data_IF_778272311405
#
_entry.id   IF_778272311405
#
_cell.length_a   1.000
_cell.length_b   1.000
_cell.length_c   1.000
_cell.angle_alpha   90.00
_cell.angle_beta   90.00
_cell.angle_gamma   90.00
#
_symmetry.space_group_name_H-M   'P 1'
#
loop_
_entity.id
_entity.type
_entity.pdbx_description
1 polymer ?
#
# COMPACT_ATOMS: atom_id res chain seq x y z
N UNK A 1 -15.75 -21.98 12.56
CA UNK A 1 -14.72 -21.71 11.26
C UNK A 1 -13.46 -22.48 12.01
N UNK A 2 -13.07 -22.67 13.07
CA UNK A 2 -12.16 -23.33 13.50
C UNK A 2 -10.92 -23.17 12.51
N UNK A 3 -10.42 -21.76 12.24
CA UNK A 3 -9.65 -21.18 11.76
C UNK A 3 -8.26 -21.03 12.49
N UNK A 4 -7.02 -21.10 12.10
CA UNK A 4 -5.69 -20.71 12.74
C UNK A 4 -5.17 -19.44 12.51
N UNK A 5 -5.46 -18.65 11.55
CA UNK A 5 -5.67 -17.56 11.68
C UNK A 5 -6.79 -16.97 10.48
N UNK A 6 -7.15 -15.18 10.09
CA UNK A 6 -7.64 -14.50 9.37
C UNK A 6 -7.13 -13.68 8.54
N UNK A 7 -7.09 -14.31 7.33
CA UNK A 7 -6.06 -13.37 5.85
C UNK A 7 -7.08 -12.06 5.77
N UNK A 8 -6.71 -10.77 5.95
CA UNK A 8 -7.61 -9.77 5.58
C UNK A 8 -6.69 -9.00 4.28
N UNK A 9 -7.54 -8.39 3.16
CA UNK A 9 -6.94 -7.94 2.33
C UNK A 9 -8.20 -6.82 2.10
N UNK A 10 -7.34 -5.32 1.95
CA UNK A 10 -8.00 -4.20 1.22
C UNK A 10 -9.52 -3.98 2.30
N UNK A 11 -9.25 -4.41 3.07
CA UNK A 11 -10.61 -4.44 4.35
C UNK A 11 -10.58 -2.81 4.99
N UNK A 12 -11.68 -2.11 5.72
CA UNK A 12 -11.90 -1.62 6.79
C UNK A 12 -11.60 -2.23 8.08
N UNK A 13 -11.33 -0.94 9.24
CA UNK A 13 -10.68 -1.37 10.80
C UNK A 13 -12.20 -2.17 11.25
N UNK A 14 -11.47 -3.58 11.80
CA UNK A 14 -12.26 -4.67 12.16
C UNK A 14 -12.40 -4.76 13.53
N UNK A 15 -13.41 -4.91 13.90
CA UNK A 15 -14.28 -4.86 15.49
C UNK A 15 -13.06 -6.24 16.02
N UNK A 16 -12.76 -5.56 17.45
CA UNK A 16 -11.67 -6.69 18.33
C UNK A 16 -12.31 -8.14 18.09
N UNK A 17 -13.24 -8.58 18.46
CA UNK A 17 -13.67 -9.99 18.30
C UNK A 17 -13.50 -10.39 16.99
N UNK A 18 -13.33 -9.86 15.61
CA UNK A 18 -13.17 -9.96 14.71
C UNK A 18 -11.23 -10.76 14.56
N UNK A 19 -10.39 -9.67 15.35
CA UNK A 19 -8.82 -9.69 15.21
C UNK A 19 -8.38 -10.78 16.06
N UNK A 20 -9.51 -11.13 17.25
CA UNK A 20 -9.53 -12.06 18.15
C UNK A 20 -9.77 -13.40 18.33
N UNK A 21 -10.81 -13.50 16.92
CA UNK A 21 -11.91 -14.92 16.92
C UNK A 21 -10.52 -15.87 16.09
N UNK A 22 -9.20 -15.83 15.98
CA UNK A 22 -8.50 -17.14 15.52
C UNK A 22 -6.73 -16.79 16.19
N UNK A 23 -6.58 -18.04 16.45
CA UNK A 23 -5.23 -18.86 17.50
C UNK A 23 -4.06 -17.61 17.18
N UNK A 24 -4.18 -17.50 15.77
CA UNK A 24 -2.80 -16.38 15.57
C UNK A 24 -3.32 -14.88 14.88
N UNK A 25 -4.28 -14.81 15.17
CA UNK A 25 -4.85 -13.22 15.50
C UNK A 25 -5.20 -12.87 14.20
N UNK A 26 -5.94 -11.21 13.29
CA UNK A 26 -5.97 -10.99 11.78
C UNK A 26 -4.87 -11.04 11.58
N UNK A 27 -4.60 -11.32 10.16
CA UNK A 27 -2.69 -10.95 8.86
C UNK A 27 -3.34 -10.15 7.91
N UNK A 28 -2.64 -8.87 7.58
CA UNK A 28 -3.37 -8.31 6.53
C UNK A 28 -1.63 -7.93 5.66
N UNK A 29 -1.80 -8.08 4.02
CA UNK A 29 -1.10 -7.55 3.09
C UNK A 29 -1.08 -6.11 2.72
N UNK A 30 0.09 -5.24 3.34
CA UNK A 30 -0.07 -3.88 2.86
C UNK A 30 0.77 -3.63 1.77
N UNK A 31 0.41 -2.93 0.87
CA UNK A 31 1.12 -2.82 -0.42
C UNK A 31 2.04 -1.09 -0.47
N UNK A 32 3.13 -1.15 0.85
CA UNK A 32 4.08 -0.70 0.97
C UNK A 32 5.07 -1.40 2.21
N UNK A 33 6.44 -0.72 2.03
CA UNK A 33 7.30 -1.12 3.17
C UNK A 33 7.33 -0.56 4.46
N UNK A 34 6.48 -0.97 5.51
CA UNK A 34 5.77 -0.43 6.82
C UNK A 34 7.09 -0.30 7.60
N UNK A 35 7.09 0.88 8.08
CA UNK A 35 6.17 1.67 8.76
C UNK A 35 5.92 2.58 7.46
N UNK A 36 6.49 3.18 6.16
CA UNK A 36 6.65 4.22 5.36
C UNK A 36 4.83 3.88 4.54
N UNK A 37 4.33 5.12 4.38
CA UNK A 37 3.19 5.08 3.85
C UNK A 37 2.08 3.81 4.35
N UNK A 38 1.67 4.34 5.71
CA UNK A 38 0.14 3.56 6.41
C UNK A 38 -0.95 4.43 5.74
N UNK A 39 -1.67 3.56 4.81
CA UNK A 39 -3.85 4.24 5.01
C UNK A 39 -3.91 3.91 4.02
N UNK A 40 -4.52 4.79 2.87
CA UNK A 40 -5.70 3.65 2.10
C UNK A 40 -5.33 3.94 0.64
N UNK A 41 -4.32 4.64 0.46
CA UNK A 41 -3.29 4.61 -0.74
C UNK A 41 -2.26 4.55 -1.09
N UNK A 42 -1.12 3.53 -0.64
CA UNK A 42 0.45 3.66 -0.47
C UNK A 42 1.10 3.29 -1.69
N UNK A 43 0.88 2.95 -2.98
CA UNK A 43 0.94 2.50 -4.01
C UNK A 43 0.84 4.33 -4.54
N UNK A 44 -0.11 5.00 -4.89
CA UNK A 44 0.04 6.25 -5.30
C UNK A 44 0.61 7.03 -4.65
N UNK A 45 1.05 7.32 -3.84
CA UNK A 45 2.09 8.40 -2.52
C UNK A 45 3.27 7.84 -3.03
N UNK A 46 3.66 6.08 -2.48
CA UNK A 46 5.15 6.00 -3.22
C UNK A 46 5.44 6.58 -4.64
N UNK A 47 4.33 6.10 -5.66
CA UNK A 47 4.83 6.67 -7.07
C UNK A 47 5.08 8.16 -7.29
N UNK A 48 3.67 8.83 -6.46
CA UNK A 48 3.94 10.47 -6.80
C UNK A 48 5.37 11.09 -5.84
N UNK A 49 5.68 10.41 -5.12
CA UNK A 49 6.83 11.00 -4.09
C UNK A 49 8.25 10.99 -5.04
N UNK A 50 7.91 9.64 -6.23
CA UNK A 50 9.15 9.59 -6.87
C UNK A 50 9.90 8.75 -6.74
N UNK A 51 9.41 7.73 -5.48
CA UNK A 51 9.99 6.66 -4.94
C UNK A 51 10.93 5.46 -6.28
N UNK A 52 11.64 5.12 -5.53
CA UNK A 52 12.48 3.92 -6.61
C UNK A 52 12.45 2.54 -6.02
N UNK A 53 11.33 2.36 -5.30
CA UNK A 53 11.49 1.34 -4.64
C UNK A 53 9.83 0.63 -3.84
N UNK A 54 8.87 -0.05 -3.96
CA UNK A 54 8.22 -0.27 -2.93
C UNK A 54 8.16 -1.79 -2.23
N UNK A 55 7.29 -2.05 -1.76
CA UNK A 55 6.98 -3.74 -1.51
C UNK A 55 5.98 -3.91 -1.17
N UNK A 56 5.38 -4.94 -0.16
CA UNK A 56 4.42 -5.51 0.12
C UNK A 56 5.03 -6.14 1.64
N UNK A 57 4.05 -5.64 2.53
CA UNK A 57 4.01 -6.23 3.96
C UNK A 57 2.93 -6.97 4.36
N UNK A 58 3.43 -8.32 4.92
CA UNK A 58 2.50 -8.77 5.56
C UNK A 58 2.65 -8.53 7.37
N UNK A 59 1.66 -8.03 7.94
CA UNK A 59 1.45 -7.90 9.31
C UNK A 59 0.09 -8.05 9.81
N UNK A 60 0.57 -8.21 11.59
CA UNK A 60 -0.32 -8.69 12.23
C UNK A 60 -1.83 -7.73 12.58
N UNK A 61 -2.76 -7.80 12.27
CA UNK A 61 -3.64 -6.65 12.52
C UNK A 61 -3.70 -5.87 14.18
N UNK A 62 -3.67 -4.86 14.05
CA UNK A 62 -4.02 -4.23 15.48
C UNK A 62 -5.34 -3.76 15.58
N UNK A 63 -5.87 -2.45 16.56
CA UNK A 63 -6.49 -1.39 16.55
C UNK A 63 -6.18 -0.52 15.92
N UNK A 64 -4.75 -0.14 15.80
CA UNK A 64 -4.50 0.96 15.25
C UNK A 64 -3.90 0.98 13.75
N UNK A 65 -4.04 1.90 12.63
CA UNK A 65 -4.06 1.49 11.43
C UNK A 65 -2.74 1.12 10.81
N UNK A 66 -2.58 0.00 10.17
CA UNK A 66 -1.38 -0.40 9.66
C UNK A 66 -0.12 -0.18 10.37
N UNK A 67 -0.13 -0.37 11.75
CA UNK A 67 0.96 -0.11 13.06
C UNK A 67 0.98 -1.49 13.63
N UNK A 68 0.47 -2.63 13.12
CA UNK A 68 0.80 -4.33 13.96
C UNK A 68 2.11 -4.41 13.41
N UNK A 69 2.46 -5.62 14.19
CA UNK A 69 3.83 -6.02 14.11
C UNK A 69 3.68 -6.91 12.80
N UNK A 70 5.22 -6.46 11.98
CA UNK A 70 5.50 -7.04 10.78
C UNK A 70 5.81 -8.33 11.42
N UNK A 71 5.42 -9.24 10.18
CA UNK A 71 5.68 -10.50 9.98
C UNK A 71 6.56 -10.88 9.01
N UNK A 72 6.43 -10.19 7.81
CA UNK A 72 7.52 -10.16 6.57
C UNK A 72 7.40 -8.98 5.33
N UNK A 73 8.56 -8.75 4.86
CA UNK A 73 8.54 -7.79 3.82
C UNK A 73 8.73 -8.23 2.34
N UNK A 74 8.73 -7.72 1.26
CA UNK A 74 8.92 -8.21 0.17
C UNK A 74 9.15 -6.70 -1.05
N UNK A 75 10.34 -6.65 -1.38
CA UNK A 75 10.41 -5.28 -2.15
C UNK A 75 9.77 -5.67 -3.50
N UNK A 76 9.72 -4.40 -4.35
CA UNK A 76 9.64 -4.37 -5.50
C UNK A 76 9.63 -3.04 -6.03
N UNK A 77 10.65 -3.01 -7.15
CA UNK A 77 11.24 -1.63 -8.23
C UNK A 77 9.81 -1.03 -8.39
N UNK A 78 10.23 0.69 -8.54
CA UNK A 78 9.49 1.05 -9.29
C UNK A 78 10.21 1.86 -9.84
N UNK A 79 9.75 1.29 -11.73
CA UNK A 79 10.55 2.19 -12.62
C UNK A 79 10.11 3.38 -12.82
N UNK A 80 10.98 4.01 -13.72
CA UNK A 80 10.80 5.66 -13.99
C UNK A 80 9.11 5.99 -14.77
N UNK A 81 9.05 5.12 -16.06
CA UNK A 81 7.39 5.27 -16.20
C UNK A 81 6.34 4.16 -15.13
N UNK A 82 6.78 3.40 -14.91
CA UNK A 82 5.87 2.82 -13.92
C UNK A 82 4.57 3.54 -13.39
N UNK A 83 3.30 3.59 -13.73
CA UNK A 83 2.13 4.22 -13.17
C UNK A 83 1.64 3.36 -12.12
N UNK A 84 0.34 4.11 -11.12
CA UNK A 84 0.03 3.35 -9.82
C UNK A 84 -0.51 2.27 -10.41
N UNK A 85 -0.93 1.93 -11.68
CA UNK A 85 -1.35 0.39 -12.24
C UNK A 85 -0.49 -0.12 -12.35
N UNK A 86 0.87 -0.27 -12.60
CA UNK A 86 1.79 -0.67 -13.54
C UNK A 86 2.20 -1.47 -11.61
N UNK A 87 2.76 -1.00 -11.39
CA UNK A 87 3.11 -1.13 -9.46
C UNK A 87 1.58 -2.02 -9.10
N UNK A 88 0.83 -1.35 -9.23
CA UNK A 88 -0.18 -2.05 -8.45
C UNK A 88 -0.32 -3.76 -8.80
N UNK A 89 -0.58 -3.89 -10.16
CA UNK A 89 -0.24 -5.79 -10.79
C UNK A 89 1.32 -6.14 -10.59
N UNK A 90 1.80 -5.54 -10.14
CA UNK A 90 3.33 -6.28 -10.02
C UNK A 90 3.02 -6.64 -8.10
N UNK A 91 2.74 -5.96 -7.48
CA UNK A 91 2.25 -6.24 -5.96
C UNK A 91 1.70 -7.34 -6.02
N UNK A 92 0.09 -7.53 -6.48
CA UNK A 92 -0.53 -8.79 -6.32
C UNK A 92 0.31 -9.86 -6.63
N UNK A 93 1.31 -9.86 -7.12
CA UNK A 93 2.08 -11.01 -7.25
C UNK A 93 2.89 -11.52 -5.96
N UNK A 94 3.71 -10.24 -5.78
CA UNK A 94 4.56 -10.30 -4.64
C UNK A 94 3.71 -10.40 -3.39
N UNK A 95 2.49 -9.69 -3.39
CA UNK A 95 1.89 -9.85 -1.92
C UNK A 95 1.11 -11.50 -1.45
N UNK A 96 0.38 -11.99 -3.00
CA UNK A 96 0.06 -13.85 -2.70
C UNK A 96 1.26 -14.30 -2.57
N UNK A 97 2.50 -14.26 -3.13
CA UNK A 97 4.14 -15.26 -2.81
C UNK A 97 4.05 -14.78 -1.44
N UNK A 98 4.39 -13.65 -0.87
CA UNK A 98 5.11 -13.28 0.25
C UNK A 98 3.85 -14.16 1.09
N UNK A 99 2.49 -14.06 1.29
CA UNK A 99 1.62 -14.62 1.87
C UNK A 99 1.75 -16.23 2.26
N UNK A 100 2.04 -16.42 1.05
CA UNK A 100 1.90 -18.19 0.98
C UNK A 100 3.41 -18.62 1.51
N UNK A 101 4.59 -17.73 1.47
CA UNK A 101 5.75 -18.73 1.98
C UNK A 101 5.92 -18.43 3.54
N UNK A 102 5.15 -17.01 3.82
CA UNK A 102 5.26 -16.29 5.72
C UNK A 102 4.16 -17.47 6.65
N UNK A 103 3.00 -17.76 5.82
CA UNK A 103 1.90 -18.14 6.63
C UNK A 103 2.26 -19.62 7.31
N UNK A 104 2.85 -20.33 7.21
CA UNK A 104 3.47 -21.76 7.33
C UNK A 104 4.04 -21.93 8.19
N UNK A 105 5.76 -20.66 8.22
CA UNK A 105 6.49 -20.49 9.33
C UNK A 105 5.87 -19.77 10.29
N UNK A 106 4.40 -18.48 10.30
CA UNK A 106 4.44 -17.96 11.55
C UNK A 106 3.20 -19.37 11.88
N UNK A 107 2.96 -20.36 11.32
CA UNK A 107 2.16 -21.35 12.01
C UNK A 107 2.95 -22.02 12.83
N UNK A 108 4.06 -22.15 12.78
CA UNK A 108 5.18 -23.15 13.11
C UNK A 108 5.51 -22.35 14.37
N UNK A 109 5.14 -20.92 14.48
CA UNK A 109 6.29 -20.55 15.43
C UNK A 109 7.62 -20.04 15.05
N UNK A 110 7.61 -20.46 13.89
CA UNK A 110 9.10 -19.58 13.37
C UNK A 110 9.47 -18.14 13.31
N UNK A 111 8.96 -17.49 13.32
CA UNK A 111 8.43 -16.01 12.87
C UNK A 111 8.45 -15.48 14.00
N UNK A 112 9.25 -14.59 14.58
CA UNK A 112 9.36 -13.17 15.59
C UNK A 112 8.84 -12.23 15.01
N UNK A 113 7.48 -12.09 15.07
CA UNK A 113 7.30 -10.37 14.53
C UNK A 113 7.73 -9.18 14.57
N UNK A 114 8.09 -7.88 14.06
CA UNK A 114 9.01 -6.85 14.31
C UNK A 114 7.82 -5.69 14.90
N UNK A 115 8.18 -5.19 15.74
CA UNK A 115 7.28 -3.69 16.38
C UNK A 115 7.87 -2.48 15.00
N UNK A 116 7.02 -1.98 14.66
CA UNK A 116 7.36 -0.77 13.83
C UNK A 116 8.04 0.63 14.33
N UNK A 117 9.22 1.24 13.81
CA UNK A 117 9.45 2.26 14.04
C UNK A 117 8.33 3.67 13.95
N UNK A 118 7.83 4.11 14.79
CA UNK A 118 6.56 4.78 14.67
C UNK A 118 7.68 6.44 14.08
N UNK A 119 8.90 6.64 14.31
CA UNK A 119 9.40 7.94 13.92
C UNK A 119 9.87 7.38 12.26
N UNK A 120 9.24 6.38 11.76
CA UNK A 120 9.48 5.79 10.31
C UNK A 120 8.02 6.45 9.50
N UNK A 121 6.81 6.38 10.31
CA UNK A 121 6.05 6.45 9.74
C UNK A 121 5.78 7.69 9.23
N UNK A 122 4.90 7.27 7.83
CA UNK A 122 4.35 8.19 7.03
C UNK A 122 3.15 8.39 6.42
N UNK A 123 2.47 9.24 6.46
CA UNK A 123 0.72 8.99 5.59
C UNK A 123 0.89 8.93 4.44
N UNK A 124 -0.47 8.03 3.77
CA UNK A 124 -0.56 7.53 2.53
C UNK A 124 -2.28 7.61 2.29
N UNK A 125 -2.70 8.95 2.71
CA UNK A 125 -4.32 8.89 2.50
C UNK A 125 -5.14 8.34 1.15
N UNK A 126 -6.29 8.28 1.24
CA UNK A 126 -7.10 8.38 0.23
C UNK A 126 -6.90 9.41 -0.59
N UNK A 127 -6.61 9.11 -2.50
CA UNK A 127 -6.76 9.83 -3.22
C UNK A 127 -8.39 10.17 -4.04
N UNK A 128 -8.17 11.55 -4.15
CA UNK A 128 -9.52 11.73 -4.52
C UNK A 128 -9.44 12.44 -6.35
N UNK A 129 -10.50 12.64 -7.19
CA UNK A 129 -10.90 13.14 -8.69
C UNK A 129 -9.62 14.52 -8.82
N UNK A 130 -9.80 15.20 -7.33
CA UNK A 130 -9.24 16.80 -7.60
C UNK A 130 -7.53 16.48 -7.26
N UNK A 131 -6.84 15.39 -6.97
CA UNK A 131 -5.60 15.12 -6.92
C UNK A 131 -5.02 15.07 -8.19
N UNK A 132 -5.62 14.20 -9.43
CA UNK A 132 -5.55 14.22 -10.57
C UNK A 132 -5.47 15.45 -11.19
N UNK A 133 -5.68 16.93 -10.63
CA UNK A 133 -5.00 18.16 -11.59
C UNK A 133 -3.88 18.31 -11.27
N UNK A 134 -3.26 18.38 -12.40
CA UNK A 134 -1.68 18.34 -12.46
C UNK A 134 -1.28 19.66 -12.66
N UNK A 135 -0.60 19.83 -11.11
CA UNK A 135 0.25 20.90 -11.09
C UNK A 135 1.63 21.79 -12.15
N UNK A 136 0.70 21.97 -12.93
CA UNK A 136 1.91 22.05 -13.79
C UNK A 136 2.82 23.78 -13.75
N UNK A 137 3.00 24.03 -12.23
CA UNK A 137 3.45 25.20 -11.92
C UNK A 137 4.94 24.67 -11.36
N UNK A 138 4.67 23.30 -10.91
CA UNK A 138 5.48 22.64 -10.42
C UNK A 138 7.22 21.92 -12.01
N UNK A 139 7.99 21.45 -11.20
CA UNK A 139 8.85 20.59 -12.21
C UNK A 139 8.47 19.79 -13.00
N UNK A 140 9.19 19.76 -14.15
CA UNK A 140 8.44 18.50 -14.90
C UNK A 140 8.89 17.12 -14.04
N UNK A 141 9.66 16.94 -13.45
CA UNK A 141 9.84 15.99 -13.08
C UNK A 141 8.38 15.58 -11.85
N UNK A 142 8.49 16.13 -11.06
CA UNK A 142 7.09 16.56 -10.20
C UNK A 142 5.61 16.34 -10.86
N UNK A 143 5.92 16.90 -12.37
CA UNK A 143 4.31 16.65 -12.74
C UNK A 143 4.07 15.65 -13.62
N UNK A 144 5.36 14.98 -13.87
CA UNK A 144 5.28 13.54 -14.24
C UNK A 144 5.08 12.41 -13.26
N UNK A 145 5.48 12.90 -11.60
CA UNK A 145 4.99 11.80 -10.78
C UNK A 145 3.73 11.74 -10.39
N UNK A 146 3.34 12.90 -10.32
CA UNK A 146 1.42 12.92 -10.45
C UNK A 146 0.77 12.47 -11.23
N UNK A 147 1.15 12.74 -12.43
CA UNK A 147 0.44 11.86 -13.85
C UNK A 147 0.48 10.48 -13.59
N UNK A 148 2.06 9.88 -13.66
CA UNK A 148 1.78 8.67 -13.33
C UNK A 148 1.07 7.95 -11.96
N UNK A 149 1.12 8.77 -10.85
CA UNK A 149 0.50 8.08 -9.80
C UNK A 149 -1.36 8.15 -9.65
N UNK A 150 -1.65 9.34 -10.72
CA UNK A 150 -3.49 9.21 -10.68
C UNK A 150 -3.58 7.94 -12.03
N UNK A 151 -2.22 7.51 -12.37
CA UNK A 151 -3.02 6.52 -13.74
C UNK A 151 -3.17 5.67 -13.08
N UNK A 152 -4.18 4.10 -13.46
CA UNK A 152 -5.50 4.90 -13.93
C UNK A 152 -6.75 5.62 -13.65
N UNK A 153 -6.09 5.02 -11.84
CA UNK A 153 -7.37 5.73 -11.15
C UNK A 153 -6.69 7.54 -10.08
N UNK A 154 -7.30 8.08 -9.81
CA UNK A 154 -8.03 8.45 -10.76
C UNK A 154 -8.34 8.98 -11.98
N UNK A 155 -7.42 9.33 -12.27
CA UNK A 155 -6.72 10.12 -13.73
C UNK A 155 -6.13 11.43 -13.43
N UNK A 156 -4.95 11.30 -14.39
CA UNK A 156 -4.72 12.47 -14.67
C UNK A 156 -5.15 13.57 -15.46
N UNK A 157 -5.59 15.18 -14.66
CA UNK A 157 -6.31 15.97 -15.77
C UNK A 157 -5.80 17.57 -15.48
N UNK A 158 -6.16 17.91 -16.68
CA UNK A 158 -5.87 19.63 -16.66
C UNK A 158 -6.85 20.31 -16.72
N UNK A 159 -7.14 21.36 -16.76
CA UNK A 159 -7.83 22.39 -16.78
C UNK A 159 -7.84 23.39 -18.41
N UNK A 160 -8.45 22.81 -19.62
CA UNK A 160 -7.74 24.02 -20.51
C UNK A 160 -9.00 24.70 -21.14
N UNK A 161 -9.50 25.88 -21.19
CA UNK A 161 -10.17 26.77 -21.58
C UNK A 161 -11.48 26.67 -20.96
N UNK A 162 -11.60 26.43 -19.73
CA UNK A 162 -12.22 26.09 -19.01
C UNK A 162 -12.93 24.68 -18.57
N UNK A 163 -12.52 23.59 -19.58
CA UNK A 163 -12.91 21.81 -19.63
C UNK A 163 -11.81 21.31 -19.07
N UNK A 164 -12.44 20.01 -18.33
CA UNK A 164 -11.51 19.30 -18.38
C UNK A 164 -10.97 18.26 -18.95
N UNK A 165 -9.47 18.32 -19.32
CA UNK A 165 -9.02 17.44 -20.32
C UNK A 165 -7.82 16.28 -19.58
N UNK A 166 -8.14 14.80 -19.82
CA UNK A 166 -7.67 13.64 -19.44
C UNK A 166 -5.97 13.44 -19.88
N UNK A 167 -5.22 13.88 -18.98
CA UNK A 167 -3.81 13.06 -19.40
C UNK A 167 -3.37 11.60 -19.43
N UNK A 168 -3.62 10.70 -20.60
CA UNK A 168 -3.63 9.59 -20.87
C UNK A 168 -1.80 8.92 -20.67
#
# INVERSE_FOLDING_TARGET
>A
LNADVSVVVAFRLLPKAILDATRLGAVNIHASLLPAYRGAAPIHHAVLNGEKQTGCTLFVLNQAMDAGQILAQQTSPIHPNDTTGDVYERLQTVGAKLLIETLPAWNRGEIHPITQDERRATPAPKVFSVDGCLRLHETAAQVHNQARAMTPTPGAWIKLEGEKVKIL
#
